data_IF_633968156005
#
_entry.id   IF_633968156005
#
_cell.length_a   1.000
_cell.length_b   1.000
_cell.length_c   1.000
_cell.angle_alpha   90.00
_cell.angle_beta   90.00
_cell.angle_gamma   90.00
#
_symmetry.space_group_name_H-M   'P 1'
#
loop_
_entity.id
_entity.type
_entity.pdbx_description
1 polymer ?
#
# COMPACT_ATOMS: atom_id res chain seq x y z
N UNK A 1 -1.80 -13.90 15.00
CA UNK A 1 -0.96 -14.59 14.53
C UNK A 1 0.44 -14.12 14.59
N UNK A 2 0.36 -12.81 13.64
CA UNK A 2 2.05 -11.82 13.55
C UNK A 2 2.50 -11.02 14.66
N UNK A 3 2.09 -10.99 15.67
CA UNK A 3 2.53 -10.32 16.83
C UNK A 3 3.91 -11.32 17.52
N UNK A 4 3.54 -12.45 17.56
CA UNK A 4 5.25 -13.45 17.52
C UNK A 4 5.75 -13.30 16.60
N UNK A 5 5.44 -13.09 15.43
CA UNK A 5 6.45 -13.40 14.58
C UNK A 5 7.43 -11.84 14.01
N UNK A 6 6.69 -10.68 14.65
CA UNK A 6 7.27 -9.10 14.59
C UNK A 6 8.29 -9.36 15.58
N UNK A 7 8.05 -9.77 17.17
CA UNK A 7 9.01 -10.04 18.30
C UNK A 7 9.94 -11.05 17.60
N UNK A 8 9.84 -11.91 16.99
CA UNK A 8 10.79 -13.19 17.09
C UNK A 8 11.65 -12.21 15.69
N UNK A 9 11.55 -11.36 14.77
CA UNK A 9 12.24 -11.02 14.05
C UNK A 9 12.88 -9.98 14.28
N UNK A 10 12.29 -8.67 15.34
CA UNK A 10 13.73 -7.69 16.37
C UNK A 10 14.19 -8.39 17.33
N UNK A 11 14.19 -9.52 17.72
CA UNK A 11 14.68 -10.48 18.26
C UNK A 11 15.96 -10.85 17.54
N UNK A 12 15.60 -11.47 16.48
CA UNK A 12 16.62 -11.86 15.48
C UNK A 12 17.58 -10.75 14.96
N UNK A 13 17.28 -9.68 15.03
CA UNK A 13 17.48 -8.11 14.03
C UNK A 13 18.63 -7.81 15.65
N UNK A 14 18.37 -7.80 16.70
CA UNK A 14 19.06 -6.99 17.76
C UNK A 14 20.72 -8.23 17.75
N UNK A 15 20.63 -9.47 17.87
CA UNK A 15 21.67 -10.79 17.59
C UNK A 15 22.61 -10.08 16.90
N UNK A 16 22.09 -9.73 15.49
CA UNK A 16 23.04 -9.37 14.43
C UNK A 16 24.30 -8.57 14.88
N UNK A 17 24.31 -7.77 16.00
CA UNK A 17 25.36 -6.83 16.71
C UNK A 17 26.11 -7.55 17.47
N UNK A 18 26.07 -8.85 17.50
CA UNK A 18 26.65 -9.67 18.21
C UNK A 18 27.95 -10.53 17.80
N UNK A 19 27.31 -10.97 16.39
CA UNK A 19 28.24 -12.14 15.02
C UNK A 19 29.25 -10.92 14.79
N UNK A 20 30.24 -11.78 13.89
CA UNK A 20 31.51 -11.42 13.64
C UNK A 20 30.83 -11.07 12.21
N UNK A 21 31.76 -9.76 11.07
CA UNK A 21 31.16 -9.33 10.34
C UNK A 21 30.70 -9.70 9.02
N UNK A 22 31.27 -10.97 8.90
CA UNK A 22 31.28 -12.04 7.82
C UNK A 22 29.32 -12.62 8.21
N UNK A 23 29.09 -13.03 9.15
CA UNK A 23 28.73 -13.39 9.64
C UNK A 23 26.70 -12.93 9.55
N UNK A 24 27.18 -11.22 10.34
CA UNK A 24 26.53 -10.31 9.90
C UNK A 24 25.49 -10.16 8.58
N UNK A 25 26.85 -10.15 7.48
CA UNK A 25 25.60 -10.34 6.24
C UNK A 25 24.84 -11.09 5.93
N UNK A 26 25.06 -12.39 6.34
CA UNK A 26 24.37 -13.66 6.07
C UNK A 26 22.83 -13.58 6.91
N UNK A 27 23.50 -13.50 8.46
CA UNK A 27 21.92 -13.23 8.96
C UNK A 27 21.37 -12.24 8.77
N UNK A 28 21.64 -10.95 7.95
CA UNK A 28 20.99 -9.66 7.63
C UNK A 28 20.16 -9.91 6.80
N UNK A 29 20.82 -10.84 5.56
CA UNK A 29 19.86 -11.56 4.66
C UNK A 29 18.89 -12.10 5.02
N UNK A 30 19.27 -13.44 6.02
CA UNK A 30 17.94 -13.95 7.07
C UNK A 30 16.93 -13.24 7.07
N UNK A 31 16.93 -12.17 8.11
CA UNK A 31 16.23 -11.39 8.44
C UNK A 31 15.20 -10.48 7.74
N UNK A 32 16.03 -10.04 6.32
CA UNK A 32 15.02 -9.47 5.60
C UNK A 32 14.26 -10.29 4.98
N UNK A 33 14.42 -11.68 4.47
CA UNK A 33 13.37 -12.98 4.19
C UNK A 33 12.56 -13.01 5.22
N UNK A 34 12.44 -12.70 6.84
CA UNK A 34 11.51 -13.30 7.36
C UNK A 34 10.77 -11.94 7.52
N UNK A 35 11.60 -10.78 7.66
CA UNK A 35 10.46 -9.39 7.60
C UNK A 35 9.42 -9.62 6.39
N UNK A 36 9.94 -9.86 5.17
CA UNK A 36 9.48 -10.26 3.58
C UNK A 36 7.46 -10.86 4.11
N UNK A 37 8.05 -12.17 4.74
CA UNK A 37 7.16 -12.87 4.58
C UNK A 37 5.97 -12.86 5.87
N UNK A 38 6.71 -12.23 6.62
CA UNK A 38 5.89 -11.75 7.99
C UNK A 38 4.92 -10.39 7.28
N UNK A 39 5.48 -9.60 6.47
CA UNK A 39 4.80 -8.20 5.86
C UNK A 39 3.68 -9.46 4.96
N UNK A 40 3.94 -9.95 3.74
CA UNK A 40 3.30 -10.11 3.09
C UNK A 40 2.13 -11.09 3.76
N UNK A 41 1.95 -12.25 4.64
CA UNK A 41 1.34 -12.50 5.29
C UNK A 41 0.26 -11.71 5.73
N UNK A 42 0.90 -10.46 6.54
CA UNK A 42 0.20 -9.39 7.77
C UNK A 42 -0.85 -9.17 6.05
N UNK A 43 -0.61 -8.82 5.52
CA UNK A 43 -1.35 -7.86 4.27
C UNK A 43 -2.24 -9.05 3.63
N UNK A 44 -1.95 -9.90 3.47
CA UNK A 44 -3.06 -10.89 2.77
C UNK A 44 -4.44 -11.05 4.12
N UNK A 45 -3.54 -11.23 5.48
CA UNK A 45 -4.31 -11.01 6.05
C UNK A 45 -5.29 -10.02 6.56
N UNK A 46 -5.02 -9.04 6.67
CA UNK A 46 -5.47 -7.72 6.39
C UNK A 46 -6.47 -7.30 5.29
N UNK A 47 -6.07 -7.82 4.14
CA UNK A 47 -7.10 -7.37 2.42
C UNK A 47 -8.22 -8.26 3.16
N UNK A 48 -8.87 -9.14 3.66
CA UNK A 48 -10.02 -10.20 4.39
C UNK A 48 -10.47 -9.47 4.78
N UNK A 49 -10.72 -8.32 5.74
CA UNK A 49 -11.45 -7.86 6.76
C UNK A 49 -11.60 -6.70 6.09
N UNK A 50 -10.26 -6.11 5.13
CA UNK A 50 -10.88 -4.75 4.77
C UNK A 50 -12.09 -4.79 3.36
N UNK A 51 -11.37 -5.70 2.37
CA UNK A 51 -12.74 -6.37 1.28
C UNK A 51 -14.34 -5.87 2.14
N UNK A 52 -14.33 -6.80 3.35
CA UNK A 52 -15.65 -6.71 3.81
C UNK A 52 -15.94 -4.95 4.33
N UNK A 53 -14.96 -4.61 4.75
CA UNK A 53 -15.84 -3.05 5.21
C UNK A 53 -15.88 -2.61 4.61
N UNK A 54 -14.90 -2.55 2.89
CA UNK A 54 -15.32 -1.54 1.97
C UNK A 54 -16.46 -2.18 1.01
N UNK A 55 -16.48 -2.89 0.85
CA UNK A 55 -17.81 -3.78 0.39
C UNK A 55 -18.89 -3.56 0.69
N UNK A 56 -19.12 -3.50 2.03
CA UNK A 56 -20.33 -3.10 2.64
C UNK A 56 -20.94 -1.74 2.61
N UNK A 57 -19.76 -1.13 3.02
CA UNK A 57 -19.66 0.58 3.09
C UNK A 57 -19.84 0.81 1.66
N UNK A 58 -19.89 0.33 0.43
CA UNK A 58 -19.97 0.64 -0.89
C UNK A 58 -21.38 -0.46 -1.21
N UNK A 59 -21.94 -0.73 -0.99
CA UNK A 59 -23.43 -1.24 -1.10
C UNK A 59 -24.28 -0.82 -0.13
N UNK A 60 -23.82 -0.20 0.62
CA UNK A 60 -24.73 0.82 1.37
C UNK A 60 -24.81 2.47 1.26
N UNK A 61 -23.89 2.26 0.38
CA UNK A 61 -23.76 3.84 -0.63
C UNK A 61 -24.62 3.82 -1.26
N UNK A 62 -24.38 2.54 -1.93
CA UNK A 62 -24.88 2.44 -3.79
C UNK A 62 -26.41 2.09 -3.73
N UNK A 63 -26.95 1.05 -2.54
CA UNK A 63 -28.19 0.59 -2.42
C UNK A 63 -29.19 1.54 -1.89
N UNK A 64 -28.36 1.89 -0.72
CA UNK A 64 -29.51 2.43 0.24
C UNK A 64 -29.28 3.98 0.59
N UNK A 65 -28.43 5.09 -0.76
CA UNK A 65 -27.93 6.30 0.15
C UNK A 65 -29.47 6.93 0.24
N UNK A 66 -30.72 6.41 -0.99
CA UNK A 66 -31.86 7.23 -1.00
C UNK A 66 -32.48 7.05 0.85
N UNK A 67 -32.59 6.10 1.39
CA UNK A 67 -32.98 5.79 2.51
C UNK A 67 -32.27 6.58 3.74
N UNK A 68 -30.63 6.98 3.95
CA UNK A 68 -30.02 7.16 4.87
C UNK A 68 -30.06 8.64 4.76
N UNK A 69 -30.10 9.23 6.24
CA UNK A 69 -29.47 10.70 6.14
C UNK A 69 -28.11 11.22 5.80
N UNK A 70 -28.01 12.33 5.89
CA UNK A 70 -27.03 12.96 5.05
C UNK A 70 -26.00 12.44 5.84
N UNK A 71 -25.70 12.86 7.16
CA UNK A 71 -24.85 12.62 8.40
C UNK A 71 -24.49 11.33 8.44
N UNK A 72 -25.28 10.32 7.93
CA UNK A 72 -24.92 8.81 7.78
C UNK A 72 -24.15 8.43 6.72
N UNK A 73 -24.28 9.24 5.30
CA UNK A 73 -23.80 9.52 4.33
C UNK A 73 -22.38 9.74 4.67
N UNK A 74 -22.10 11.39 5.11
CA UNK A 74 -20.86 11.56 5.20
C UNK A 74 -19.89 10.46 6.21
N UNK A 75 -20.71 9.71 7.59
CA UNK A 75 -19.49 9.02 8.22
C UNK A 75 -19.24 7.32 7.01
N UNK A 76 -20.46 7.14 6.45
CA UNK A 76 -20.01 6.01 5.74
C UNK A 76 -18.89 6.40 4.19
N UNK A 77 -18.82 7.91 3.99
CA UNK A 77 -17.59 8.28 3.08
C UNK A 77 -16.53 8.01 3.67
N UNK A 78 -16.34 8.59 4.74
CA UNK A 78 -15.43 7.99 5.40
C UNK A 78 -14.59 7.51 5.92
N UNK A 79 -15.62 6.15 6.56
CA UNK A 79 -15.40 4.47 6.47
C UNK A 79 -14.45 4.10 5.03
N UNK A 80 -15.59 4.20 3.84
CA UNK A 80 -14.94 4.38 2.49
C UNK A 80 -13.31 4.68 2.00
N UNK A 81 -13.31 6.45 2.76
CA UNK A 81 -11.89 6.68 2.48
C UNK A 81 -10.99 6.48 3.32
N UNK A 82 -11.45 6.44 4.52
CA UNK A 82 -10.28 5.31 5.89
C UNK A 82 -9.99 4.19 5.36
N UNK A 83 -11.19 3.17 4.96
CA UNK A 83 -10.15 1.80 4.15
C UNK A 83 -9.55 2.29 3.15
N UNK A 84 -9.95 2.98 2.26
CA UNK A 84 -8.74 2.85 1.04
C UNK A 84 -7.12 3.64 1.58
N UNK A 85 -7.43 4.27 2.35
CA UNK A 85 -5.97 5.11 2.39
C UNK A 85 -5.14 3.75 3.75
N UNK A 86 -6.12 2.71 4.26
CA UNK A 86 -5.32 1.38 4.81
C UNK A 86 -5.27 0.64 3.97
N UNK A 87 -5.62 0.47 2.64
CA UNK A 87 -5.50 -0.41 1.24
C UNK A 87 -4.27 -0.21 0.76
N UNK A 88 -3.97 1.36 1.09
CA UNK A 88 -2.70 1.83 0.74
C UNK A 88 -1.52 1.60 0.99
N UNK A 89 -1.76 2.23 2.65
CA UNK A 89 -0.80 1.85 3.17
C UNK A 89 -0.05 0.26 3.33
N UNK A 90 -1.23 -0.68 3.14
CA UNK A 90 -0.58 -2.06 3.17
C UNK A 90 0.38 -2.39 2.08
N UNK A 91 -0.01 -1.87 0.84
CA UNK A 91 0.20 -2.05 -0.45
C UNK A 91 1.47 -1.09 -0.45
N UNK A 92 1.80 -0.01 -0.05
CA UNK A 92 2.68 0.42 0.04
C UNK A 92 4.43 -0.42 0.86
N UNK A 93 3.58 -0.70 1.70
CA UNK A 93 4.39 -2.05 3.03
C UNK A 93 5.41 -2.91 2.09
N UNK A 94 4.11 -3.77 1.58
CA UNK A 94 4.95 -4.81 0.80
C UNK A 94 5.59 -4.70 -0.45
N UNK A 95 5.62 -3.28 -1.20
CA UNK A 95 6.53 -2.99 -2.29
C UNK A 95 7.67 -2.49 -1.57
N UNK A 96 7.56 -1.93 -0.43
CA UNK A 96 8.90 -1.67 0.74
C UNK A 96 9.67 -2.76 0.59
N UNK A 97 8.54 -3.92 1.13
CA UNK A 97 9.64 -4.97 1.51
C UNK A 97 10.25 -5.45 0.09
N UNK A 98 9.54 -5.82 -0.65
CA UNK A 98 10.27 -6.04 -2.21
C UNK A 98 11.29 -5.85 -2.75
N UNK A 99 11.06 -4.00 -2.68
CA UNK A 99 12.55 -3.61 -3.03
C UNK A 99 13.36 -3.76 -2.11
N UNK A 100 13.66 -3.70 -1.12
CA UNK A 100 14.37 -4.10 0.27
C UNK A 100 15.54 -5.10 -0.50
N UNK A 101 14.81 -6.16 -0.58
CA UNK A 101 15.31 -7.66 -1.26
C UNK A 101 15.64 -7.56 -2.94
N UNK A 102 15.64 -6.27 -3.35
CA UNK A 102 15.71 -6.63 -4.70
C UNK A 102 14.68 -7.61 -5.76
N UNK A 103 13.93 -8.08 -5.08
CA UNK A 103 12.28 -9.23 -5.64
C UNK A 103 11.39 -8.41 -6.47
N UNK A 104 12.08 -7.02 -6.54
CA UNK A 104 10.91 -6.40 -7.21
C UNK A 104 10.82 -6.93 -9.18
N UNK A 105 10.55 -7.60 -9.58
CA UNK A 105 10.50 -7.91 -10.81
C UNK A 105 9.80 -7.24 -11.82
N UNK A 106 10.72 -5.68 -12.14
CA UNK A 106 10.07 -5.18 -13.49
C UNK A 106 9.42 -6.25 -14.44
N UNK A 107 8.11 -6.24 -14.84
CA UNK A 107 7.33 -6.98 -16.06
C UNK A 107 7.74 -5.23 -17.36
N UNK A 108 8.77 -5.47 -18.01
CA UNK A 108 8.79 -4.75 -19.34
C UNK A 108 8.32 -4.95 -20.16
N UNK A 109 7.04 -4.11 -20.53
CA UNK A 109 6.21 -4.14 -21.66
C UNK A 109 6.01 -2.91 -22.43
N UNK A 110 6.27 -2.98 -23.99
CA UNK A 110 5.31 -1.99 -24.65
C UNK A 110 4.38 -1.13 -24.28
N UNK A 111 4.70 0.47 -23.43
CA UNK A 111 3.85 0.98 -23.16
C UNK A 111 3.21 2.01 -24.19
N UNK A 112 2.08 2.77 -24.08
CA UNK A 112 1.48 4.13 -24.74
C UNK A 112 2.01 4.98 -23.50
N UNK A 113 3.63 5.66 -23.74
CA UNK A 113 3.84 7.04 -23.15
C UNK A 113 2.81 8.14 -22.98
N UNK A 114 2.50 8.72 -24.13
CA UNK A 114 1.82 9.28 -24.51
C UNK A 114 0.31 9.34 -24.15
N UNK A 115 -0.20 8.22 -23.59
CA UNK A 115 -1.40 7.76 -23.00
C UNK A 115 -1.08 8.09 -21.18
N UNK A 116 0.13 7.67 -21.08
CA UNK A 116 0.17 7.40 -19.80
C UNK A 116 0.49 8.50 -18.93
N UNK A 117 1.22 9.33 -19.72
CA UNK A 117 1.64 11.17 -19.12
C UNK A 117 0.01 11.74 -19.54
N UNK A 118 -0.61 11.74 -20.27
CA UNK A 118 -1.61 12.43 -20.23
C UNK A 118 -2.99 12.20 -19.27
N UNK A 119 -3.09 10.58 -18.78
CA UNK A 119 -3.48 9.89 -17.49
C UNK A 119 -3.29 10.52 -16.24
N UNK A 120 -1.47 11.06 -16.16
CA UNK A 120 -1.11 11.41 -14.86
C UNK A 120 -1.12 12.97 -14.55
N UNK A 121 -1.26 13.60 -15.94
CA UNK A 121 -1.91 15.20 -15.78
C UNK A 121 -3.03 15.02 -15.56
N UNK A 122 -3.73 14.65 -16.22
CA UNK A 122 -5.79 14.62 -15.71
C UNK A 122 -5.50 14.22 -14.34
N UNK A 123 -5.01 13.14 -13.66
CA UNK A 123 -5.34 13.15 -12.08
C UNK A 123 -4.92 14.15 -11.38
N UNK A 124 -3.63 14.64 -11.69
CA UNK A 124 -3.30 15.71 -11.57
C UNK A 124 -3.67 17.27 -11.07
N UNK A 125 -4.47 17.31 -12.61
CA UNK A 125 -5.28 18.51 -12.74
C UNK A 125 -6.26 19.40 -11.14
N UNK A 126 -6.62 18.28 -10.34
CA UNK A 126 -7.86 18.64 -9.74
C UNK A 126 -7.02 19.24 -8.42
N UNK A 127 -5.64 18.50 -8.08
CA UNK A 127 -4.79 19.49 -7.24
C UNK A 127 -3.99 20.44 -7.74
N UNK A 128 -3.41 20.66 -9.28
CA UNK A 128 -3.03 21.55 -9.55
C UNK A 128 -4.28 22.92 -9.36
N UNK A 129 -4.97 23.04 -9.77
CA UNK A 129 -6.08 23.88 -9.53
C UNK A 129 -6.55 24.45 -8.13
N UNK A 130 -6.27 23.27 -7.45
CA UNK A 130 -6.60 24.08 -5.97
C UNK A 130 -5.25 24.72 -5.58
N UNK A 131 -4.06 24.34 -6.10
CA UNK A 131 -3.06 25.57 -5.45
C UNK A 131 -2.68 26.32 -6.32
N UNK A 132 -3.07 26.98 -7.53
CA UNK A 132 -3.04 27.39 -9.02
C UNK A 132 -1.98 27.28 -9.72
N UNK A 133 -1.38 26.24 -9.49
CA UNK A 133 -0.41 25.78 -10.64
C UNK A 133 -0.92 25.15 -11.66
N UNK A 134 0.04 25.88 -13.05
CA UNK A 134 -0.20 25.35 -14.30
C UNK A 134 0.09 23.83 -14.87
N UNK A 135 0.00 22.97 -14.95
CA UNK A 135 0.61 21.62 -15.77
C UNK A 135 0.87 21.50 -17.57
N UNK A 136 1.97 21.77 -17.83
CA UNK A 136 2.05 21.75 -19.20
C UNK A 136 2.64 20.45 -20.08
N UNK A 137 1.79 19.79 -21.03
CA UNK A 137 2.69 19.07 -21.46
C UNK A 137 2.90 18.76 -23.06
N UNK A 138 4.75 18.61 -23.22
CA UNK A 138 4.74 18.52 -24.42
C UNK A 138 5.28 17.34 -25.15
N UNK A 139 4.39 16.30 -25.67
CA UNK A 139 4.72 15.34 -26.29
C UNK A 139 4.81 15.02 -27.46
N UNK A 140 5.43 14.51 -28.61
CA UNK A 140 5.45 14.24 -29.99
C UNK A 140 4.27 13.58 -30.10
#
# INVERSE_FOLDING_TARGET
KSFPDIIYVNSQAEKVLHYPKEEQNKMLSEINKLKSDLFSRTSHELKTPLISIKGFTDLLLKLHSDKLDDDVISILEEIKNGSKRLEDYINSLVESSQLEQGLLKLRKEKEDLTFLINFCVKQLQGIASLREQKISVNIK
#
